data_IF_114919676333
#
_entry.id   IF_114919676333
#
_cell.length_a   1.000
_cell.length_b   1.000
_cell.length_c   1.000
_cell.angle_alpha   90.00
_cell.angle_beta   90.00
_cell.angle_gamma   90.00
#
_symmetry.space_group_name_H-M   'P 1'
#
loop_
_entity.id
_entity.type
_entity.pdbx_description
1 polymer ?
#
# COMPACT_ATOMS: atom_id res chain seq x y z
N UNK A 1 -12.85 -0.09 5.68
CA UNK A 1 -12.18 0.91 4.30
C UNK A 1 -13.07 1.00 3.32
N UNK A 2 -13.78 0.21 2.81
CA UNK A 2 -14.78 1.07 1.15
C UNK A 2 -15.43 1.92 1.71
N UNK A 3 -16.00 2.31 2.73
CA UNK A 3 -16.64 3.65 2.97
C UNK A 3 -15.55 4.89 3.19
N UNK A 4 -14.32 4.99 3.65
CA UNK A 4 -13.44 5.76 3.40
C UNK A 4 -12.81 5.74 2.15
N UNK A 5 -12.84 4.87 1.87
CA UNK A 5 -11.91 4.84 0.28
C UNK A 5 -13.18 6.21 -0.56
N UNK A 6 -14.83 5.45 -0.36
CA UNK A 6 -15.80 6.36 -0.63
C UNK A 6 -15.17 8.33 -0.50
N UNK A 7 -15.22 8.26 0.74
CA UNK A 7 -15.55 9.26 1.48
C UNK A 7 -14.43 10.39 0.75
N UNK A 8 -13.21 9.84 1.05
CA UNK A 8 -11.68 10.33 0.37
C UNK A 8 -11.42 10.54 -1.23
N UNK A 9 -12.24 10.05 -1.98
CA UNK A 9 -12.95 10.32 -3.67
C UNK A 9 -13.54 11.78 -3.30
N UNK A 10 -13.93 12.24 -2.46
CA UNK A 10 -14.51 13.20 -2.36
C UNK A 10 -14.50 14.52 -1.24
N UNK A 11 -12.64 14.42 -1.34
CA UNK A 11 -12.05 15.36 -0.37
C UNK A 11 -10.74 15.95 -1.63
N UNK A 12 -11.64 16.67 -2.60
CA UNK A 12 -10.88 17.73 -3.39
C UNK A 12 -9.51 18.42 -3.33
N UNK A 13 -9.59 18.61 -1.50
CA UNK A 13 -7.62 19.53 -1.36
C UNK A 13 -7.27 18.26 -1.11
N UNK A 14 -7.09 17.07 -1.08
CA UNK A 14 -6.34 15.83 -0.82
C UNK A 14 -6.22 15.14 -2.15
N UNK A 15 -7.06 15.34 -3.12
CA UNK A 15 -7.08 14.77 -4.43
C UNK A 15 -5.93 15.87 -5.41
N UNK A 16 -5.92 16.95 -4.59
CA UNK A 16 -5.29 18.44 -5.24
C UNK A 16 -5.93 18.35 -6.54
N UNK A 17 -7.00 18.37 -6.55
CA UNK A 17 -7.46 18.96 -7.95
C UNK A 17 -7.31 20.09 -8.89
N UNK A 18 -6.28 21.27 -7.79
CA UNK A 18 -6.48 22.29 -8.59
C UNK A 18 -5.00 22.95 -8.79
N UNK A 19 -3.86 21.58 -8.58
CA UNK A 19 -2.39 21.80 -8.36
C UNK A 19 -2.06 20.66 -9.81
N UNK A 20 -1.11 21.35 -10.53
CA UNK A 20 -0.12 20.24 -11.44
C UNK A 20 0.08 18.41 -11.23
N UNK A 21 1.00 18.65 -9.70
CA UNK A 21 0.99 17.22 -9.35
C UNK A 21 -0.35 16.40 -8.81
N UNK A 22 -1.51 17.15 -8.48
CA UNK A 22 -2.64 16.49 -8.02
C UNK A 22 -3.68 15.89 -9.43
N UNK A 23 -4.43 15.32 -9.05
CA UNK A 23 -5.10 14.39 -9.83
C UNK A 23 -6.27 15.37 -10.87
N UNK A 24 -5.98 14.77 -12.83
CA UNK A 24 -7.08 15.43 -13.35
C UNK A 24 -8.44 14.85 -12.79
N UNK A 25 -9.27 15.58 -13.92
CA UNK A 25 -10.97 14.81 -13.86
C UNK A 25 -11.11 13.68 -14.02
N UNK A 26 -10.31 13.11 -15.46
CA UNK A 26 -10.22 12.09 -15.72
C UNK A 26 -10.02 10.75 -14.86
N UNK A 27 -8.67 11.40 -14.09
CA UNK A 27 -8.44 10.14 -13.07
C UNK A 27 -9.42 10.41 -12.07
N UNK A 28 -9.96 11.11 -11.35
CA UNK A 28 -10.58 11.29 -10.27
C UNK A 28 -12.00 10.70 -10.82
N UNK A 29 -12.87 10.66 -12.13
CA UNK A 29 -13.99 10.05 -12.48
C UNK A 29 -13.12 8.48 -12.54
N UNK A 30 -12.05 7.87 -13.01
CA UNK A 30 -12.06 6.56 -13.28
C UNK A 30 -11.91 5.95 -12.18
N UNK A 31 -11.49 6.62 -10.40
CA UNK A 31 -11.23 6.35 -9.46
C UNK A 31 -12.64 6.05 -8.59
N UNK A 32 -13.76 7.15 -9.06
CA UNK A 32 -15.16 6.52 -8.54
C UNK A 32 -15.59 5.04 -9.44
N UNK A 33 -15.30 5.09 -10.40
CA UNK A 33 -15.86 4.19 -11.44
C UNK A 33 -15.61 2.85 -10.35
N UNK A 34 -14.17 2.88 -9.84
CA UNK A 34 -13.92 1.72 -9.14
C UNK A 34 -14.14 1.05 -7.64
N UNK A 35 -15.33 2.51 -7.32
CA UNK A 35 -15.26 1.76 -5.96
C UNK A 35 -16.08 0.51 -5.64
N UNK A 36 -17.08 0.19 -6.45
CA UNK A 36 -17.49 -1.29 -6.60
C UNK A 36 -15.92 -2.21 -6.58
N UNK A 37 -15.26 -1.93 -7.39
CA UNK A 37 -14.32 -3.13 -7.36
C UNK A 37 -13.39 -2.73 -5.84
N UNK A 38 -13.06 -2.13 -5.38
CA UNK A 38 -12.42 -1.85 -4.18
C UNK A 38 -12.68 -2.31 -3.54
N UNK A 39 -14.16 -2.30 -2.79
CA UNK A 39 -15.29 -2.76 -2.18
C UNK A 39 -14.97 -4.74 -2.41
N UNK A 40 -15.48 -4.84 -3.78
CA UNK A 40 -15.05 -6.70 -4.23
C UNK A 40 -13.79 -6.84 -3.63
N UNK A 41 -12.36 -6.46 -3.96
CA UNK A 41 -10.95 -6.83 -3.86
C UNK A 41 -11.23 -6.84 -1.99
N UNK A 42 -11.58 -6.01 -1.02
CA UNK A 42 -11.18 -6.01 0.28
C UNK A 42 -12.28 -7.39 0.59
N UNK A 43 -13.60 -7.37 0.26
CA UNK A 43 -14.46 -8.67 0.26
C UNK A 43 -14.17 -10.12 0.25
N UNK A 44 -12.97 -9.89 -1.39
CA UNK A 44 -12.87 -11.28 -1.29
C UNK A 44 -11.32 -11.82 -0.69
N UNK A 45 -10.10 -10.62 -0.07
CA UNK A 45 -8.84 -10.56 0.58
C UNK A 45 -9.91 -11.09 2.27
N UNK A 46 -10.78 -11.08 2.21
CA UNK A 46 -11.34 -11.29 3.66
C UNK A 46 -12.07 -12.68 3.57
N UNK A 47 -12.15 -13.12 2.93
CA UNK A 47 -12.40 -14.64 2.62
C UNK A 47 -11.03 -15.63 2.71
N UNK A 48 -9.85 -15.24 2.94
CA UNK A 48 -8.67 -16.11 2.94
C UNK A 48 -8.93 -15.97 4.75
N UNK A 49 -8.16 -17.39 5.17
CA UNK A 49 -8.18 -17.49 6.73
C UNK A 49 -6.54 -16.93 7.09
N UNK A 50 -6.38 -15.63 6.78
CA UNK A 50 -5.17 -15.25 7.28
C UNK A 50 -5.21 -13.73 8.54
N UNK A 51 -4.81 -13.76 9.50
CA UNK A 51 -5.14 -12.98 10.47
C UNK A 51 -4.28 -11.71 10.48
N UNK A 52 -5.21 -10.69 10.62
CA UNK A 52 -4.63 -9.30 10.61
C UNK A 52 -3.50 -9.13 11.81
N UNK A 53 -2.21 -8.66 11.42
CA UNK A 53 -1.30 -8.55 12.38
C UNK A 53 -0.65 -6.94 12.07
N UNK A 54 0.56 -6.81 13.06
CA UNK A 54 1.02 -6.06 13.41
C UNK A 54 1.86 -5.61 11.46
N UNK A 55 1.22 -4.50 11.04
CA UNK A 55 1.67 -3.64 9.69
C UNK A 55 2.72 -2.75 10.02
N UNK A 56 3.54 -2.90 9.07
CA UNK A 56 4.91 -1.58 9.79
C UNK A 56 4.38 -0.36 9.31
N UNK A 57 3.98 -0.53 8.14
CA UNK A 57 3.58 1.05 7.31
C UNK A 57 4.89 1.58 6.51
N UNK A 58 6.26 1.28 6.66
CA UNK A 58 7.20 1.96 5.99
C UNK A 58 8.14 0.97 6.12
N UNK A 59 8.32 -0.40 5.63
CA UNK A 59 8.87 -1.85 5.88
C UNK A 59 9.98 -1.30 4.48
N UNK A 60 11.40 -1.15 4.80
CA UNK A 60 12.18 -0.55 3.73
C UNK A 60 13.71 -0.66 4.58
N UNK A 61 14.80 -1.20 3.58
CA UNK A 61 16.02 -1.19 3.77
C UNK A 61 16.62 -0.45 4.98
N UNK A 62 16.18 0.99 4.93
CA UNK A 62 16.80 1.93 5.73
C UNK A 62 16.37 1.69 6.85
N UNK A 63 15.07 1.03 7.33
CA UNK A 63 14.37 0.52 8.21
C UNK A 63 14.77 -0.62 8.98
N UNK A 64 15.66 -1.56 8.39
CA UNK A 64 16.25 -2.60 9.09
C UNK A 64 17.57 -2.60 9.27
N UNK A 65 17.92 -2.86 11.03
CA UNK A 65 19.73 -2.80 11.42
C UNK A 65 19.92 -4.10 11.25
N UNK A 66 21.27 -4.75 11.30
CA UNK A 66 21.67 -5.68 11.38
C UNK A 66 22.75 -5.45 13.07
N UNK A 67 22.84 -6.06 13.40
CA UNK A 67 23.31 -6.45 15.02
C UNK A 67 24.09 -7.62 15.19
N UNK A 68 24.89 -8.33 15.15
CA UNK A 68 25.69 -9.44 15.83
C UNK A 68 24.60 -10.80 14.98
N UNK A 69 24.32 -10.70 13.64
CA UNK A 69 23.69 -11.68 13.42
C UNK A 69 21.69 -11.72 13.52
N UNK A 70 21.42 -10.82 14.25
CA UNK A 70 19.76 -10.51 14.26
C UNK A 70 19.53 -9.23 13.96
N UNK A 71 18.65 -9.08 12.97
CA UNK A 71 17.80 -8.17 12.73
C UNK A 71 16.52 -7.50 13.51
N UNK A 72 17.16 -5.92 13.66
CA UNK A 72 16.31 -5.24 13.94
C UNK A 72 15.60 -4.80 13.53
N UNK A 73 13.96 -4.64 13.49
CA UNK A 73 13.12 -3.30 12.62
C UNK A 73 13.20 -1.89 13.82
N UNK A 74 12.76 -0.91 13.06
CA UNK A 74 12.51 0.31 13.92
C UNK A 74 11.59 0.95 12.86
N UNK A 75 11.20 2.28 13.58
CA UNK A 75 10.62 3.26 12.83
C UNK A 75 9.06 2.84 12.62
N UNK A 76 8.29 2.26 14.08
CA UNK A 76 7.01 1.69 13.48
C UNK A 76 6.12 2.88 13.99
N UNK A 77 6.05 4.09 13.56
CA UNK A 77 5.60 5.61 13.87
C UNK A 77 4.39 5.04 12.93
N UNK A 78 4.36 4.58 11.79
CA UNK A 78 3.60 4.04 10.34
C UNK A 78 2.63 3.21 11.01
N UNK A 79 2.80 2.01 12.01
CA UNK A 79 2.43 0.81 12.02
C UNK A 79 0.74 0.76 12.88
N UNK A 80 -0.10 -0.19 11.93
CA UNK A 80 -1.21 -0.89 12.48
C UNK A 80 -1.26 -2.08 12.44
N UNK A 81 -2.49 -2.20 12.97
CA UNK A 81 -3.08 -3.84 12.72
C UNK A 81 -4.20 -3.64 11.21
N UNK A 82 -3.57 -4.98 10.39
CA UNK A 82 -3.70 -4.88 9.14
C UNK A 82 -3.34 -5.73 8.42
N UNK A 83 -3.52 -6.24 6.80
CA UNK A 83 -3.70 -7.56 6.39
C UNK A 83 -1.95 -7.76 6.29
N UNK A 84 -1.14 -8.96 6.86
CA UNK A 84 0.56 -8.55 6.88
C UNK A 84 0.96 -8.27 5.55
N UNK A 85 0.28 -8.80 4.14
CA UNK A 85 1.01 -8.65 3.43
C UNK A 85 0.92 -6.98 2.85
N UNK A 86 0.43 -6.06 3.23
CA UNK A 86 0.29 -4.79 2.73
C UNK A 86 2.19 -4.71 3.23
N UNK A 87 2.89 -5.30 4.10
CA UNK A 87 3.82 -4.73 4.79
C UNK A 87 5.24 -4.62 3.72
N UNK A 88 4.90 -5.53 2.63
CA UNK A 88 5.96 -5.62 1.23
C UNK A 88 6.14 -4.90 0.27
N UNK A 89 4.89 -4.28 0.44
CA UNK A 89 4.49 -2.87 -0.72
C UNK A 89 5.85 -1.93 -0.57
N UNK A 90 6.16 -1.43 0.48
CA UNK A 90 7.13 -0.51 0.95
C UNK A 90 8.74 -1.23 0.39
N UNK A 91 8.89 -2.38 0.30
CA UNK A 91 9.96 -3.28 0.14
C UNK A 91 10.41 -3.43 -1.46
N UNK A 92 8.97 -3.91 -1.59
CA UNK A 92 8.94 -3.70 -3.57
C UNK A 92 9.51 -2.36 -3.99
N UNK A 93 8.51 -1.28 -3.87
CA UNK A 93 8.82 0.06 -4.26
C UNK A 93 10.42 0.54 -4.08
N UNK A 94 11.21 0.16 -2.51
CA UNK A 94 12.44 0.65 -2.56
C UNK A 94 12.97 -0.42 -3.24
N UNK A 95 12.83 -1.79 -3.11
CA UNK A 95 13.74 -2.62 -4.15
C UNK A 95 13.68 -2.17 -5.69
N UNK A 96 12.55 -1.59 -6.19
CA UNK A 96 12.44 -0.67 -7.51
C UNK A 96 13.01 0.26 -7.89
N UNK A 97 13.15 1.56 -6.57
CA UNK A 97 13.19 2.82 -6.70
C UNK A 97 15.12 2.90 -6.56
N UNK A 98 15.56 1.65 -5.72
CA UNK A 98 17.29 2.06 -5.34
C UNK A 98 17.72 1.13 -6.32
N UNK A 99 17.29 0.11 -7.20
CA UNK A 99 18.08 -1.49 -7.75
C UNK A 99 17.53 -1.22 -9.10
N UNK A 100 16.58 -1.12 -9.79
CA UNK A 100 15.76 -0.70 -10.62
C UNK A 100 15.04 -1.95 -11.12
N UNK A 101 15.50 -2.92 -10.05
CA UNK A 101 14.57 -4.36 -9.92
C UNK A 101 12.92 -4.39 -9.97
N UNK A 102 12.39 -4.51 -11.47
CA UNK A 102 11.02 -4.66 -11.34
C UNK A 102 10.44 -6.12 -10.89
N UNK A 103 9.16 -6.07 -10.71
CA UNK A 103 8.02 -6.89 -10.29
C UNK A 103 8.64 -8.39 -10.43
N UNK A 104 8.54 -8.49 -12.31
CA UNK A 104 9.24 -10.18 -12.54
C UNK A 104 10.71 -10.04 -12.45
N UNK A 105 11.43 -9.81 -11.28
CA UNK A 105 12.60 -10.24 -11.45
C UNK A 105 12.79 -10.93 -10.24
N UNK A 106 13.75 -11.72 -10.38
CA UNK A 106 14.57 -13.18 -9.17
C UNK A 106 14.10 -12.33 -8.32
N UNK A 107 14.69 -11.32 -7.85
CA UNK A 107 14.79 -10.86 -5.95
C UNK A 107 12.81 -10.44 -5.57
N UNK A 108 12.35 -10.34 -6.23
CA UNK A 108 10.85 -9.82 -6.09
C UNK A 108 10.45 -11.49 -5.76
N UNK A 109 10.15 -12.44 -6.62
CA UNK A 109 9.53 -13.75 -6.52
C UNK A 109 10.83 -14.06 -5.44
N UNK A 110 11.61 -14.55 -5.34
CA UNK A 110 12.26 -15.12 -3.50
C UNK A 110 11.79 -13.89 -2.70
N UNK A 111 11.62 -12.80 -2.74
CA UNK A 111 11.14 -12.23 -1.89
C UNK A 111 9.54 -12.99 -1.12
N UNK A 112 8.74 -12.47 -2.16
CA UNK A 112 7.27 -13.22 -2.00
C UNK A 112 7.49 -14.90 -1.82
N UNK A 113 8.57 -15.04 -2.30
CA UNK A 113 8.23 -16.94 -1.78
C UNK A 113 8.78 -17.03 -0.11
N UNK A 114 9.73 -16.27 0.04
CA UNK A 114 10.00 -16.05 1.41
C UNK A 114 9.31 -15.80 3.01
N UNK A 115 8.29 -14.77 2.07
CA UNK A 115 7.86 -14.23 2.89
C UNK A 115 5.92 -14.76 3.08
N UNK A 116 5.74 -15.71 2.00
CA UNK A 116 4.36 -15.85 2.10
C UNK A 116 4.73 -17.86 2.77
N UNK A 117 5.80 -18.54 2.74
CA UNK A 117 6.12 -19.34 3.72
C UNK A 117 6.14 -19.45 5.19
N UNK A 118 5.77 -18.10 5.34
CA UNK A 118 5.49 -17.72 6.80
C UNK A 118 4.05 -17.93 6.98
N UNK A 119 3.48 -18.23 5.97
CA UNK A 119 1.72 -18.24 6.29
C UNK A 119 1.00 -19.65 5.58
N UNK A 120 2.15 -21.07 5.48
CA UNK A 120 1.29 -22.03 4.88
C UNK A 120 0.28 -22.35 6.24
N UNK A 121 0.76 -22.41 7.38
CA UNK A 121 -0.60 -22.39 7.95
C UNK A 121 -1.76 -22.02 7.90
N UNK A 122 -2.07 -21.22 7.81
CA UNK A 122 -3.16 -20.33 7.37
C UNK A 122 -3.90 -20.72 6.21
N UNK A 123 -3.71 -20.90 4.74
CA UNK A 123 -4.04 -21.07 2.87
C UNK A 123 -2.58 -22.32 2.58
N UNK A 124 -3.38 -22.86 1.77
CA UNK A 124 -2.87 -23.21 0.65
C UNK A 124 -1.97 -22.47 0.05
N UNK A 125 -0.94 -23.11 -0.64
CA UNK A 125 0.16 -21.73 -1.40
C UNK A 125 -0.13 -21.16 -2.27
N UNK A 126 -1.29 -21.88 -3.39
CA UNK A 126 -2.05 -21.30 -4.14
C UNK A 126 -2.52 -20.15 -4.10
N UNK A 127 -3.63 -20.52 -2.83
CA UNK A 127 -4.33 -19.23 -2.39
C UNK A 127 -3.70 -17.97 -1.23
N UNK A 128 -2.68 -18.32 -1.08
CA UNK A 128 -1.68 -17.55 -0.57
C UNK A 128 -0.98 -16.79 -1.71
N UNK A 129 -1.13 -17.12 -2.88
CA UNK A 129 -0.47 -16.55 -3.65
C UNK A 129 -1.57 -15.56 -4.67
N UNK A 130 -2.95 -16.16 -4.75
CA UNK A 130 -3.98 -15.32 -4.97
C UNK A 130 -4.59 -13.91 -3.72
N UNK A 131 -4.19 -14.29 -2.50
CA UNK A 131 -4.90 -13.32 -1.10
C UNK A 131 -3.07 -12.12 -1.56
N UNK A 132 -2.13 -12.63 -1.82
CA UNK A 132 -1.07 -11.54 -2.79
C UNK A 132 -1.20 -10.60 -3.26
N UNK A 133 -2.07 -11.66 -4.59
CA UNK A 133 -1.66 -10.67 -5.74
C UNK A 133 -3.47 -9.60 -5.29
N UNK A 134 -4.20 -9.87 -4.53
CA UNK A 134 -4.98 -8.45 -4.10
C UNK A 134 -4.99 -7.74 -2.76
N UNK A 135 -3.88 -8.03 -2.54
CA UNK A 135 -3.60 -7.14 -1.00
C UNK A 135 -2.81 -6.42 -1.52
N UNK A 136 -1.39 -6.96 -2.61
CA UNK A 136 -1.10 -5.85 -3.34
C UNK A 136 -1.26 -4.76 -4.10
N UNK A 137 -2.77 -5.14 -4.72
CA UNK A 137 -3.42 -4.33 -5.62
C UNK A 137 -4.18 -3.41 -4.38
N UNK A 138 -4.77 -3.92 -2.77
CA UNK A 138 -5.44 -2.72 -2.32
C UNK A 138 -4.03 -1.99 -1.18
N UNK A 139 -3.01 -2.40 -1.44
CA UNK A 139 -1.87 -1.91 -0.36
C UNK A 139 -1.54 -0.45 -0.63
N UNK A 140 -1.98 0.43 -1.29
CA UNK A 140 -1.58 2.31 -1.06
C UNK A 140 -2.41 2.51 -0.73
N UNK A 141 -3.68 1.97 -0.41
CA UNK A 141 -4.62 2.53 0.01
C UNK A 141 -4.82 2.56 1.48
N UNK A 142 -4.66 2.05 2.54
CA UNK A 142 -3.94 2.00 3.75
C UNK A 142 -2.52 2.86 3.87
N UNK A 143 -2.13 3.02 3.10
CA UNK A 143 -0.86 4.13 2.68
C UNK A 143 -1.31 5.06 3.12
N UNK A 144 -2.83 5.44 2.20
CA UNK A 144 -3.28 7.01 2.24
C UNK A 144 -3.74 7.52 3.77
N UNK A 145 -4.48 6.27 4.22
CA UNK A 145 -5.03 6.63 5.23
C UNK A 145 -4.19 6.57 6.56
N UNK A 146 -3.08 6.41 6.25
CA UNK A 146 -1.70 6.79 7.35
C UNK A 146 -0.92 8.21 7.22
N UNK A 147 -1.59 8.79 5.73
CA UNK A 147 -0.86 10.18 5.67
C UNK A 147 -2.40 11.27 5.98
N UNK A 148 -3.37 10.87 6.38
CA UNK A 148 -4.26 11.91 6.47
C UNK A 148 -3.64 12.39 8.09
N UNK A 149 -3.60 11.68 9.36
CA UNK A 149 -3.75 12.63 10.18
C UNK A 149 -2.47 13.29 9.92
N UNK A 150 -1.21 12.88 9.28
CA UNK A 150 -0.07 14.01 9.50
C UNK A 150 -0.14 15.03 8.33
N UNK A 151 -0.89 15.04 7.56
CA UNK A 151 -1.23 16.15 6.48
C UNK A 151 -1.94 17.29 7.37
N UNK A 152 -3.39 16.41 7.78
CA UNK A 152 -4.02 17.04 8.81
C UNK A 152 -3.32 18.09 9.83
N UNK A 153 -2.65 17.52 10.33
CA UNK A 153 -1.98 18.76 11.68
C UNK A 153 -0.24 19.69 10.38
N UNK A 154 -0.38 19.23 9.48
CA UNK A 154 0.94 20.32 8.76
C UNK A 154 -0.28 21.83 8.53
N UNK A 155 0.75 22.36 8.34
CA UNK A 155 0.82 24.24 8.05
C UNK A 155 0.45 23.91 6.84
N UNK A 156 -0.34 24.72 5.71
CA UNK A 156 -0.30 24.98 4.72
C UNK A 156 0.98 24.89 3.37
N UNK A 157 1.87 25.47 4.08
CA UNK A 157 3.23 25.39 3.01
C UNK A 157 3.68 23.98 3.28
N UNK A 158 4.11 23.14 4.77
CA UNK A 158 4.61 22.34 4.46
C UNK A 158 3.84 21.20 3.95
N UNK A 159 2.73 21.74 4.27
CA UNK A 159 1.45 20.36 3.36
C UNK A 159 2.01 20.18 1.67
N UNK A 160 1.94 21.54 0.79
CA UNK A 160 2.49 21.60 0.09
C UNK A 160 3.65 20.86 -0.80
N UNK A 161 4.69 20.43 0.05
CA UNK A 161 5.74 19.67 0.19
C UNK A 161 5.65 17.99 -0.48
N UNK A 162 4.35 17.62 0.15
CA UNK A 162 3.32 16.49 0.05
C UNK A 162 2.03 16.58 -0.56
N UNK A 163 2.32 17.49 -1.45
CA UNK A 163 0.89 17.92 -2.25
C UNK A 163 0.50 16.53 -3.46
N UNK A 164 1.63 15.54 -4.25
CA UNK A 164 1.50 14.16 -4.85
C UNK A 164 1.30 13.00 -4.08
N UNK A 165 1.59 12.96 -2.50
CA UNK A 165 1.42 11.94 -1.80
C UNK A 165 0.18 11.17 -2.00
N UNK A 166 -1.05 11.49 -1.89
CA UNK A 166 -2.31 11.01 -1.82
C UNK A 166 -2.40 10.74 -3.80
N UNK A 167 -2.53 11.73 -4.66
CA UNK A 167 -2.57 11.62 -5.57
C UNK A 167 -1.65 10.94 -6.22
N UNK A 168 -0.34 10.27 -6.29
CA UNK A 168 0.46 9.00 -6.48
C UNK A 168 -0.22 7.46 -6.00
N UNK A 169 -0.43 7.80 -4.66
CA UNK A 169 -0.87 6.33 -4.00
C UNK A 169 -2.43 6.00 -4.80
N UNK A 170 -3.15 6.95 -5.24
CA UNK A 170 -3.87 6.93 -5.99
C UNK A 170 -4.40 6.15 -7.21
N UNK A 171 -3.05 6.40 -7.80
CA UNK A 171 -2.78 6.12 -9.12
C UNK A 171 -1.89 4.48 -8.92
N UNK A 172 -1.41 4.44 -8.11
CA UNK A 172 -0.63 3.15 -8.03
C UNK A 172 -1.75 2.08 -8.13
N UNK A 173 -2.72 2.91 -7.07
CA UNK A 173 -4.02 1.83 -6.92
C UNK A 173 -4.34 1.59 -8.46
N UNK A 174 -5.03 2.94 -9.11
CA UNK A 174 -5.58 2.69 -10.38
C UNK A 174 -4.49 1.48 -11.47
N UNK A 175 -3.15 2.04 -11.30
CA UNK A 175 -2.76 0.91 -11.84
C UNK A 175 -2.38 -0.38 -11.70
N UNK A 176 -2.53 -0.57 -10.38
CA UNK A 176 -2.66 -2.11 -9.96
C UNK A 176 -3.77 -2.93 -10.59
N UNK A 177 -5.12 -2.28 -10.32
CA UNK A 177 -6.41 -2.87 -10.78
C UNK A 177 -6.29 -3.33 -12.19
N UNK A 178 -5.90 -2.45 -13.19
CA UNK A 178 -5.82 -2.46 -14.57
C UNK A 178 -5.16 -3.88 -15.48
N UNK A 179 -4.41 -4.11 -14.37
CA UNK A 179 -3.52 -5.54 -14.87
C UNK A 179 -4.45 -7.12 -14.33
#
# INVERSE_FOLDING_TARGET
>A
MPTLYQELLNETELLATNHPSGLSLLECQRLQDTVDVFASLCKQLATFAIPETLHHGDLHDGNVFIHNGRYIFFDWGDSSISHPFFSIRDTYANLNRRFGLGKNSFWFERLKDCYLRSWVEYETREKLEVAFEIAQKLSPIPDIFRWLPVLSNMDKAARNNYIDAIPNLLREFLSAIEV
#
